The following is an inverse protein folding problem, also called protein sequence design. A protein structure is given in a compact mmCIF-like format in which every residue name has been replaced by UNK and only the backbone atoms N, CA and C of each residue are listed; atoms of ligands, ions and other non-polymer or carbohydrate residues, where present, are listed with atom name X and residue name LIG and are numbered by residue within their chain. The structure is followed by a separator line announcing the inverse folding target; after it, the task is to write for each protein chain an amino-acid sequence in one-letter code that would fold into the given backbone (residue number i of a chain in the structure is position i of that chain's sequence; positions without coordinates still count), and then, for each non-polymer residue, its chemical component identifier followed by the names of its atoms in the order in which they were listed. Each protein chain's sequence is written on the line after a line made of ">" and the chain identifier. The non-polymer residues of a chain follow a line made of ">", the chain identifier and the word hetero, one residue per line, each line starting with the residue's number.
data_IF_869259959477
#
_entry.id   IF_869259959477
#
_cell.length_a   1.000
_cell.length_b   1.000
_cell.length_c   1.000
_cell.angle_alpha   90.00
_cell.angle_beta   90.00
_cell.angle_gamma   90.00
#
_symmetry.space_group_name_H-M   'P 1'
#
loop_
_entity.id
_entity.type
_entity.pdbx_description
1 polymer ?
#
# COMPACT_ATOMS: atom_id res chain seq x y z
N UNK A 1 12.78 1.07 -36.10
CA UNK A 1 12.29 1.61 -35.33
C UNK A 1 12.43 1.45 -33.76
N UNK A 2 12.60 2.05 -32.72
CA UNK A 2 12.44 2.14 -30.66
C UNK A 2 10.90 2.16 -31.50
N UNK A 3 10.24 0.90 -31.10
CA UNK A 3 8.65 0.95 -30.70
C UNK A 3 8.75 1.32 -29.13
N UNK A 4 8.34 2.63 -28.72
CA UNK A 4 7.73 3.53 -27.38
C UNK A 4 6.48 2.67 -27.13
N UNK A 5 6.61 1.64 -26.00
CA UNK A 5 5.28 1.63 -24.89
C UNK A 5 5.23 2.78 -23.97
N UNK A 6 3.54 3.17 -23.46
CA UNK A 6 3.58 3.53 -23.11
C UNK A 6 3.02 3.18 -21.96
N UNK A 7 3.09 3.15 -20.00
CA UNK A 7 2.77 2.79 -19.01
C UNK A 7 1.84 4.14 -18.45
N UNK A 8 1.39 4.03 -17.71
CA UNK A 8 0.07 4.59 -17.17
C UNK A 8 0.31 3.97 -15.54
N UNK A 9 1.06 5.30 -14.40
CA UNK A 9 1.33 4.56 -13.38
C UNK A 9 0.24 5.38 -12.62
N UNK A 10 -0.88 5.16 -11.71
CA UNK A 10 -1.75 5.88 -10.99
C UNK A 10 -1.10 5.41 -9.36
N UNK A 11 -1.38 6.51 -8.34
CA UNK A 11 -0.63 6.49 -7.39
C UNK A 11 -1.50 7.22 -6.39
N UNK A 12 -1.26 6.54 -5.67
CA UNK A 12 -2.16 7.12 -3.90
C UNK A 12 -0.98 6.56 -2.47
N UNK A 13 -1.40 7.66 -1.62
CA UNK A 13 -0.86 7.29 -0.59
C UNK A 13 -1.21 8.17 1.15
N UNK A 14 -0.91 7.83 1.66
CA UNK A 14 -1.27 8.69 3.23
C UNK A 14 -3.11 8.32 3.13
N UNK A 15 -3.85 7.25 2.85
CA UNK A 15 -5.56 7.40 2.49
C UNK A 15 -5.86 7.31 4.35
N UNK A 16 -5.79 6.76 5.07
CA UNK A 16 -5.74 6.74 6.63
C UNK A 16 -7.10 6.23 6.70
N UNK A 17 -7.99 5.39 5.66
CA UNK A 17 -8.87 5.08 6.52
C UNK A 17 -10.08 6.24 6.16
N UNK A 18 -9.72 7.40 5.81
CA UNK A 18 -10.80 8.20 4.91
C UNK A 18 -11.41 7.81 4.15
N UNK A 19 -12.33 7.20 3.96
CA UNK A 19 -12.96 6.59 2.41
C UNK A 19 -14.33 7.36 2.49
N UNK A 20 -14.93 8.18 3.24
CA UNK A 20 -16.07 9.01 3.24
C UNK A 20 -15.74 10.26 1.80
N UNK A 21 -16.96 10.31 1.11
CA UNK A 21 -16.85 11.89 0.11
C UNK A 21 -17.24 12.81 1.45
N UNK A 22 -16.57 14.11 1.24
CA UNK A 22 -16.94 14.89 1.92
C UNK A 22 -17.92 15.94 1.15
N UNK A 23 -18.77 16.75 1.81
CA UNK A 23 -19.72 17.43 1.39
C UNK A 23 -19.05 19.20 0.87
N UNK A 24 -19.07 19.54 -0.40
CA UNK A 24 -18.47 20.94 -0.44
C UNK A 24 -19.47 21.45 -1.30
N UNK A 25 -20.21 22.25 -0.97
CA UNK A 25 -20.95 23.15 -2.18
C UNK A 25 -22.06 22.50 -2.55
N UNK A 26 -22.90 21.55 -1.86
CA UNK A 26 -23.66 20.44 -2.21
C UNK A 26 -23.53 19.60 -3.22
N UNK A 27 -22.17 19.25 -3.14
CA UNK A 27 -21.46 17.98 -3.72
C UNK A 27 -21.09 17.37 -2.78
N UNK A 28 -21.11 15.98 -3.35
CA UNK A 28 -19.95 14.89 -2.58
C UNK A 28 -18.58 15.11 -3.91
N UNK A 29 -17.90 15.24 -2.83
CA UNK A 29 -16.41 15.46 -3.71
C UNK A 29 -15.49 14.09 -2.74
N UNK A 30 -14.40 13.42 -3.17
CA UNK A 30 -13.46 12.95 -2.81
C UNK A 30 -14.23 11.43 -2.83
N UNK A 31 -13.55 10.71 -1.44
CA UNK A 31 -13.72 9.36 -1.21
C UNK A 31 -13.19 8.04 -2.01
N UNK A 32 -13.40 7.29 -1.13
CA UNK A 32 -13.03 5.96 -2.39
C UNK A 32 -13.79 5.51 -3.27
N UNK A 33 -15.17 5.85 -3.71
CA UNK A 33 -15.93 5.36 -3.99
C UNK A 33 -15.28 5.83 -5.93
N UNK A 34 -15.08 7.21 -5.80
CA UNK A 34 -14.80 8.30 -7.02
C UNK A 34 -13.59 7.89 -6.77
N UNK A 35 -12.24 7.63 -6.55
CA UNK A 35 -10.84 7.26 -6.35
C UNK A 35 -11.23 5.52 -7.35
N UNK A 36 -12.19 4.70 -7.03
CA UNK A 36 -12.28 3.49 -7.22
C UNK A 36 -12.73 3.34 -8.79
N UNK A 37 -13.83 4.30 -8.85
CA UNK A 37 -14.28 5.08 -10.47
C UNK A 37 -13.58 5.67 -11.05
N UNK A 38 -12.47 6.68 -10.44
CA UNK A 38 -11.74 7.12 -11.58
C UNK A 38 -10.82 6.01 -12.10
N UNK A 39 -10.16 5.64 -10.89
CA UNK A 39 -9.00 4.06 -11.39
C UNK A 39 -9.60 3.20 -12.49
N UNK A 40 -11.06 2.71 -12.37
CA UNK A 40 -11.99 1.92 -13.03
C UNK A 40 -11.81 2.49 -14.60
N UNK A 41 -12.18 4.29 -14.49
CA UNK A 41 -12.57 4.72 -15.79
C UNK A 41 -11.06 4.33 -16.91
N UNK A 42 -9.79 5.00 -15.76
CA UNK A 42 -8.39 5.10 -17.02
C UNK A 42 -8.26 3.50 -17.24
N UNK A 43 -8.23 2.65 -16.54
CA UNK A 43 -8.00 0.76 -16.82
C UNK A 43 -9.07 0.91 -18.13
N UNK A 44 -10.49 1.27 -18.18
CA UNK A 44 -10.69 1.45 -19.36
C UNK A 44 -10.55 2.06 -20.50
N UNK A 45 -9.87 3.08 -20.44
CA UNK A 45 -9.86 4.13 -21.21
C UNK A 45 -8.23 4.20 -21.91
N UNK A 46 -7.21 3.45 -20.99
CA UNK A 46 -5.65 3.27 -21.34
C UNK A 46 -5.14 1.45 -21.36
N UNK A 47 -4.27 1.56 -21.87
CA UNK A 47 -3.83 0.27 -21.99
C UNK A 47 -2.68 0.33 -20.94
N UNK A 48 -1.84 -0.80 -20.19
CA UNK A 48 -0.83 -0.63 -19.64
C UNK A 48 -0.84 0.46 -18.42
N UNK A 49 -2.14 0.25 -17.74
CA UNK A 49 -2.14 0.72 -16.19
C UNK A 49 -1.70 0.09 -15.26
N UNK A 50 -0.58 0.63 -14.31
CA UNK A 50 -0.92 0.09 -12.91
C UNK A 50 -1.36 1.62 -11.84
N UNK A 51 -1.98 0.67 -10.76
CA UNK A 51 -2.33 1.35 -9.63
C UNK A 51 -1.64 1.14 -8.39
N UNK A 52 -0.62 2.00 -7.89
CA UNK A 52 0.05 1.86 -6.86
C UNK A 52 -0.46 2.45 -5.49
N UNK A 53 -0.38 2.19 -4.42
CA UNK A 53 -0.47 2.51 -3.31
C UNK A 53 1.15 2.62 -1.81
N UNK A 54 1.63 3.68 -2.12
CA UNK A 54 3.03 3.97 -0.94
C UNK A 54 2.78 3.77 0.76
N UNK A 55 1.62 3.29 1.05
CA UNK A 55 1.34 3.20 2.63
C UNK A 55 0.48 3.78 3.00
N UNK A 56 0.33 4.35 4.57
CA UNK A 56 -0.49 4.59 5.33
C UNK A 56 -1.82 4.40 4.90
N UNK A 57 -2.51 3.30 5.24
CA UNK A 57 -3.60 3.17 4.80
C UNK A 57 -4.31 3.05 5.14
N UNK A 58 -4.07 2.84 6.74
CA UNK A 58 -5.07 2.58 8.44
C UNK A 58 -4.10 4.05 8.95
N UNK A 59 -5.13 3.83 9.87
CA UNK A 59 -5.30 4.59 11.05
C UNK A 59 -6.00 6.17 10.74
N UNK A 60 -6.99 6.43 11.10
CA UNK A 60 -7.39 7.85 10.43
C UNK A 60 -9.34 7.85 10.69
N UNK A 61 -9.75 7.11 10.58
CA UNK A 61 -11.15 6.68 10.65
C UNK A 61 -11.83 6.19 11.69
N UNK A 62 -13.10 6.14 12.18
CA UNK A 62 -13.34 5.06 13.23
C UNK A 62 -13.44 3.80 12.61
N UNK A 63 -14.15 3.46 11.46
CA UNK A 63 -14.22 2.20 10.85
C UNK A 63 -12.93 1.30 11.31
N UNK A 64 -11.90 2.30 10.43
CA UNK A 64 -10.52 1.72 10.30
C UNK A 64 -10.01 1.14 11.76
N UNK A 65 -10.16 2.08 12.58
CA UNK A 65 -9.56 1.68 14.13
C UNK A 65 -10.58 1.15 15.09
N UNK A 66 -12.23 0.82 15.05
CA UNK A 66 -12.72 -0.66 15.30
C UNK A 66 -12.45 -2.08 14.66
N UNK A 67 -12.07 -1.97 13.70
CA UNK A 67 -11.87 -3.04 13.20
C UNK A 67 -10.14 -3.65 12.85
N UNK A 68 -9.59 -2.21 13.48
CA UNK A 68 -8.29 -3.21 13.55
C UNK A 68 -7.25 -2.87 12.03
N UNK A 69 -7.52 -2.22 11.10
CA UNK A 69 -7.09 -2.29 9.80
C UNK A 69 -7.81 -2.98 8.90
N UNK A 70 -8.97 -3.83 9.36
CA UNK A 70 -9.38 -5.21 8.68
C UNK A 70 -10.59 -4.61 7.37
N UNK A 71 -11.30 -3.31 8.16
CA UNK A 71 -12.13 -3.05 6.75
C UNK A 71 -11.83 -1.95 5.75
N UNK A 72 -10.57 -1.49 6.35
CA UNK A 72 -9.50 -0.67 4.67
C UNK A 72 -9.12 -1.82 4.12
N UNK A 73 -8.59 -2.98 4.33
CA UNK A 73 -8.24 -4.16 3.61
C UNK A 73 -9.57 -4.58 2.45
N UNK A 74 -10.59 -5.04 3.61
CA UNK A 74 -11.57 -5.06 2.62
C UNK A 74 -12.22 -4.04 1.45
N UNK A 75 -12.12 -2.69 1.64
CA UNK A 75 -12.04 -1.73 0.92
C UNK A 75 -11.31 -1.65 -0.37
N UNK A 76 -9.40 -2.00 0.01
CA UNK A 76 -8.48 -1.94 -0.58
C UNK A 76 -8.74 -3.06 -1.59
N UNK A 77 -9.44 -4.33 -1.26
CA UNK A 77 -9.44 -5.17 -1.80
C UNK A 77 -10.47 -5.09 -3.20
N UNK A 78 -11.36 -4.11 -3.02
CA UNK A 78 -12.53 -3.60 -3.86
C UNK A 78 -12.04 -2.46 -5.22
N UNK A 79 -11.03 -1.60 -4.60
CA UNK A 79 -10.20 -0.51 -5.16
C UNK A 79 -9.15 -1.73 -6.17
N UNK A 80 -8.96 -2.64 -5.77
CA UNK A 80 -8.03 -3.58 -6.38
C UNK A 80 -6.50 -2.40 -6.80
N UNK A 81 -5.16 -2.38 -6.31
CA UNK A 81 -4.20 -1.88 -6.09
C UNK A 81 -3.35 -2.93 -6.81
N UNK A 82 -2.56 -3.07 -7.65
CA UNK A 82 -1.43 -3.66 -8.27
C UNK A 82 -0.30 -3.92 -7.70
N UNK A 83 -0.32 -2.88 -6.92
CA UNK A 83 1.00 -3.35 -5.84
C UNK A 83 1.11 -2.05 -4.82
N UNK A 84 1.32 -2.42 -3.61
CA UNK A 84 1.40 -1.59 -2.27
C UNK A 84 2.63 -1.40 -1.49
N UNK A 85 2.71 -1.00 -0.80
CA UNK A 85 4.19 -0.92 -0.35
C UNK A 85 3.47 -0.30 1.28
N UNK A 86 4.58 -0.66 2.49
CA UNK A 86 3.68 -0.21 3.75
C UNK A 86 4.75 1.35 4.42
N UNK A 87 3.52 2.20 4.75
CA UNK A 87 4.07 2.83 5.85
C UNK A 87 4.19 2.82 6.90
N UNK A 88 3.93 3.98 7.59
CA UNK A 88 4.17 3.94 9.75
C UNK A 88 3.21 3.39 10.11
N UNK A 89 1.81 3.48 9.75
CA UNK A 89 0.83 3.42 10.56
C UNK A 89 0.61 2.11 10.42
N UNK A 90 0.89 1.30 9.29
CA UNK A 90 0.38 -0.03 9.11
C UNK A 90 1.03 -0.77 10.15
N UNK A 91 2.29 -0.38 10.76
CA UNK A 91 2.35 -1.20 12.27
C UNK A 91 1.76 -1.10 13.60
N UNK A 92 0.92 0.44 13.29
CA UNK A 92 0.50 0.30 14.87
C UNK A 92 -0.57 -0.10 15.13
N UNK A 93 -1.19 -1.43 14.55
CA UNK A 93 -1.58 -2.51 15.70
C UNK A 93 -0.84 -3.58 15.70
N UNK A 94 0.86 -3.64 15.41
CA UNK A 94 1.24 -4.31 15.37
C UNK A 94 1.72 -5.64 14.13
N UNK A 95 3.25 -5.95 14.33
CA UNK A 95 3.56 -6.58 13.54
C UNK A 95 2.71 -7.79 13.03
N UNK A 96 2.03 -8.61 14.25
CA UNK A 96 1.58 -9.78 14.32
C UNK A 96 0.37 -9.82 13.81
N UNK A 97 -0.23 -8.93 13.64
CA UNK A 97 -1.90 -8.05 13.35
C UNK A 97 -1.43 -7.83 11.55
N UNK A 98 -0.11 -7.03 11.53
CA UNK A 98 -0.15 -6.98 10.09
C UNK A 98 0.43 -7.97 9.19
N UNK A 99 0.86 -8.99 9.58
CA UNK A 99 0.75 -10.08 8.96
C UNK A 99 -0.30 -11.22 8.80
N UNK A 100 -1.10 -10.95 9.78
CA UNK A 100 -2.61 -11.19 9.63
C UNK A 100 -3.40 -10.67 8.01
N UNK A 101 -3.42 -9.08 8.20
CA UNK A 101 -4.14 -8.27 7.26
C UNK A 101 -3.25 -8.78 5.90
N UNK A 102 -2.03 -8.87 5.95
CA UNK A 102 -1.24 -9.00 5.17
C UNK A 102 -1.88 -10.68 3.99
N UNK A 103 -2.60 -11.54 5.16
CA UNK A 103 -2.77 -12.37 4.25
C UNK A 103 -4.64 -12.50 3.67
N UNK A 104 -5.22 -11.24 4.41
CA UNK A 104 -6.71 -10.72 4.10
C UNK A 104 -6.15 -9.65 2.69
N UNK A 105 -5.55 -9.87 2.19
CA UNK A 105 -5.55 -8.81 1.33
C UNK A 105 -5.15 -9.66 0.07
N UNK A 106 -5.50 -9.08 -1.19
CA UNK A 106 -6.07 -9.72 -2.45
C UNK A 106 -5.35 -8.92 -3.24
N UNK A 107 -4.12 -8.60 -3.10
CA UNK A 107 -3.18 -7.70 -3.50
C UNK A 107 -1.76 -7.57 -2.86
N UNK A 108 -0.59 -7.46 -3.52
CA UNK A 108 0.47 -7.87 -3.39
C UNK A 108 1.50 -7.03 -2.37
N UNK A 109 1.50 -6.97 -1.27
CA UNK A 109 1.44 -6.11 -0.02
C UNK A 109 3.82 -6.41 0.01
N UNK A 110 4.16 -5.03 -0.17
CA UNK A 110 5.74 -5.39 -0.84
C UNK A 110 6.54 -4.71 0.72
N UNK A 111 7.33 -5.05 1.54
CA UNK A 111 8.71 -4.23 1.98
C UNK A 111 10.03 -5.18 2.07
N UNK A 112 11.42 -4.07 1.25
CA UNK A 112 12.36 -5.07 1.39
C UNK A 112 13.19 -4.97 2.32
N UNK A 113 13.11 -4.29 3.44
CA UNK A 113 13.85 -3.69 4.75
C UNK A 113 13.44 -3.98 6.20
N UNK A 114 12.36 -4.88 6.14
CA UNK A 114 11.62 -5.33 7.41
C UNK A 114 12.33 -6.55 7.43
N UNK A 115 12.72 -6.93 8.53
CA UNK A 115 13.14 -8.49 9.13
C UNK A 115 12.96 -8.19 10.85
N UNK A 116 12.48 -9.75 10.89
CA UNK A 116 12.59 -10.00 12.26
C UNK A 116 14.19 -10.29 12.84
N UNK A 117 13.99 -9.32 14.56
CA UNK A 117 15.33 -8.56 15.08
C UNK A 117 16.08 -10.62 15.53
N UNK A 118 15.25 -11.67 15.49
CA UNK A 118 16.03 -12.92 16.07
C UNK A 118 16.47 -13.50 15.00
N UNK A 119 16.38 -13.34 13.75
CA UNK A 119 16.70 -14.56 12.88
C UNK A 119 17.10 -13.73 11.32
N UNK A 120 17.00 -12.42 11.48
CA UNK A 120 16.96 -11.78 10.47
C UNK A 120 16.00 -12.32 8.91
N UNK A 121 15.03 -12.38 9.19
CA UNK A 121 13.89 -13.60 8.21
C UNK A 121 13.36 -12.23 7.87
N UNK A 122 13.50 -12.20 6.76
CA UNK A 122 12.26 -10.59 5.83
C UNK A 122 10.98 -10.96 6.32
N UNK A 123 10.07 -10.26 6.36
CA UNK A 123 8.80 -10.26 7.24
C UNK A 123 7.51 -10.62 5.40
N UNK A 124 8.06 -9.40 4.49
CA UNK A 124 7.38 -9.46 3.72
C UNK A 124 7.96 -9.98 2.04
N UNK A 125 6.99 -9.70 1.01
CA UNK A 125 8.24 -9.76 -0.71
C UNK A 125 8.27 -8.67 -1.14
N UNK A 126 9.84 -8.24 -0.88
CA UNK A 126 10.54 -7.48 -0.85
C UNK A 126 10.24 -6.93 -2.37
N UNK A 127 9.70 -7.69 -3.37
CA UNK A 127 9.46 -6.64 -4.93
C UNK A 127 8.58 -7.38 -5.42
N UNK A 128 7.60 -6.84 -6.54
CA UNK A 128 6.79 -7.44 -6.97
C UNK A 128 7.50 -6.83 -9.03
N UNK A 129 7.42 -7.59 -9.71
CA UNK A 129 7.35 -7.81 -11.28
C UNK A 129 5.78 -7.82 -11.70
N UNK A 130 5.32 -6.45 -12.30
CA UNK A 130 4.63 -6.60 -13.12
C UNK A 130 4.86 -7.28 -14.44
N UNK A 131 4.55 -7.48 -14.99
CA UNK A 131 4.82 -8.06 -16.62
C UNK A 131 3.14 -7.52 -17.30
N UNK A 132 3.51 -6.32 -18.11
CA UNK A 132 2.51 -5.52 -18.41
C UNK A 132 2.79 -5.34 -20.31
N UNK A 133 2.48 -5.73 -21.24
CA UNK A 133 2.74 -5.63 -22.73
C UNK A 133 3.55 -5.94 -22.87
N UNK A 134 4.39 -7.26 -22.30
CA UNK A 134 5.99 -7.55 -22.53
C UNK A 134 6.93 -6.56 -22.14
N UNK A 135 6.36 -5.46 -21.53
CA UNK A 135 7.32 -4.97 -20.55
C UNK A 135 6.84 -5.47 -18.58
N UNK A 136 8.65 -6.07 -18.45
CA UNK A 136 8.48 -6.12 -16.87
C UNK A 136 9.06 -5.23 -16.42
N UNK A 137 8.53 -4.91 -15.68
CA UNK A 137 7.96 -3.40 -14.40
C UNK A 137 8.22 -3.79 -12.72
N UNK A 138 9.67 -3.54 -11.98
CA UNK A 138 10.14 -3.73 -10.78
C UNK A 138 9.47 -3.05 -10.08
N UNK A 139 8.32 -3.21 -9.07
CA UNK A 139 8.28 -2.70 -7.87
C UNK A 139 9.18 -2.78 -6.53
N UNK A 140 9.90 -2.13 -5.60
CA UNK A 140 10.40 -2.44 -4.57
C UNK A 140 9.92 -1.56 -3.40
N UNK A 141 9.38 -2.38 -2.61
CA UNK A 141 8.99 -1.82 -1.53
C UNK A 141 10.03 -1.26 -0.13
N UNK A 142 10.43 0.23 -0.04
CA UNK A 142 11.07 0.55 1.09
C UNK A 142 10.21 1.55 2.10
N UNK A 143 10.47 1.17 3.91
CA UNK A 143 9.90 2.13 4.62
C UNK A 143 11.30 2.66 5.13
N UNK A 144 11.59 4.23 5.26
CA UNK A 144 12.46 4.64 6.38
C UNK A 144 12.07 4.59 7.80
N UNK A 145 13.64 4.53 8.41
CA UNK A 145 13.79 4.44 9.87
C UNK A 145 12.85 5.40 10.66
N UNK A 146 13.39 6.15 10.38
CA UNK A 146 12.84 7.81 10.90
C UNK A 146 11.41 7.43 11.47
N UNK A 147 10.47 7.68 10.40
CA UNK A 147 9.13 6.54 10.56
C UNK A 147 8.69 5.73 12.00
N UNK A 148 9.66 4.79 11.44
CA UNK A 148 9.32 3.79 12.56
C UNK A 148 10.26 3.92 13.93
N UNK A 149 10.34 4.91 14.15
CA UNK A 149 11.40 5.82 15.48
C UNK A 149 10.34 6.27 16.64
N UNK A 150 9.02 6.71 16.13
CA UNK A 150 7.85 7.25 16.68
C UNK A 150 7.14 6.21 16.78
N UNK A 151 7.17 5.14 16.03
CA UNK A 151 6.36 3.38 16.76
C UNK A 151 6.72 3.08 18.07
N UNK A 152 6.07 2.73 19.07
CA UNK A 152 6.28 2.25 20.44
C UNK A 152 7.10 1.16 20.56
N UNK A 153 8.52 1.34 20.92
CA UNK A 153 9.29 -0.05 20.33
C UNK A 153 8.93 -1.37 21.15
N UNK A 154 7.87 -1.55 21.96
CA UNK A 154 7.22 -2.83 22.45
C UNK A 154 6.40 -3.57 21.10
N UNK A 155 5.99 -2.91 20.14
CA UNK A 155 4.78 -3.08 18.61
C UNK A 155 6.30 -3.70 17.73
N UNK A 156 7.21 -3.50 18.30
CA UNK A 156 8.71 -3.86 16.89
C UNK A 156 9.47 -4.36 17.29
N UNK A 157 8.52 -6.15 17.10
CA UNK A 157 9.52 -7.70 16.90
C UNK A 157 10.33 -7.15 15.73
N UNK A 158 10.21 -6.07 14.95
CA UNK A 158 11.67 -5.86 13.73
C UNK A 158 12.75 -5.12 14.06
N UNK A 159 13.87 -5.54 12.94
CA UNK A 159 14.82 -4.68 12.74
C UNK A 159 14.48 -4.24 11.38
N UNK A 160 15.64 -3.11 11.21
CA UNK A 160 15.58 -2.39 9.55
C UNK A 160 16.55 -2.38 8.94
N UNK A 161 16.43 -3.14 7.72
CA UNK A 161 18.10 -2.83 6.95
C UNK A 161 18.42 -0.97 6.34
N UNK A 162 19.44 -0.52 6.34
CA UNK A 162 19.22 0.73 5.55
C UNK A 162 18.50 0.74 3.95
N UNK A 163 18.20 1.70 3.47
CA UNK A 163 17.22 1.40 2.33
C UNK A 163 18.10 1.06 1.09
N UNK A 164 19.26 1.69 1.60
CA UNK A 164 20.32 1.33 0.21
C UNK A 164 20.72 0.60 0.04
N UNK A 165 20.93 -0.41 1.27
CA UNK A 165 21.19 -1.79 1.52
C UNK A 165 20.46 -2.75 1.07
N UNK A 166 19.33 -2.52 1.29
CA UNK A 166 17.84 -3.14 0.96
C UNK A 166 17.45 -3.06 -0.65
N UNK A 167 17.69 -2.30 -1.35
CA UNK A 167 17.21 -1.92 -2.67
C UNK A 167 18.42 -2.90 -3.59
#
# INVERSE_FOLDING_TARGET
>A
MKHLKKLTLLHSNDMHGDFMAKEVDDRLIGGVSMLSGYVGKVRREERNVVYSISGDMFRGSLIDSEYKGLSTVEIMNILAPDVVTLGNHEVDYGIAHLLFIERCAKFPIINANIYLKNNGTRLFKSHEILEIDGMKVLFIGLLTEQVLSQTKQDKLIGSFLDVYEAA
#
